data_IF_838937297736
#
_entry.id   IF_838937297736
#
_cell.length_a   1.000
_cell.length_b   1.000
_cell.length_c   1.000
_cell.angle_alpha   90.00
_cell.angle_beta   90.00
_cell.angle_gamma   90.00
#
_symmetry.space_group_name_H-M   'P 1'
#
loop_
_entity.id
_entity.type
_entity.pdbx_description
1 polymer ?
#
# COMPACT_ATOMS: atom_id res chain seq x y z
N UNK A 1 6.74 25.92 4.00
CA UNK A 1 7.95 24.97 3.51
C UNK A 1 7.84 24.40 2.04
N UNK A 2 8.58 24.80 1.52
CA UNK A 2 8.30 24.15 0.07
C UNK A 2 8.41 22.65 0.13
N UNK A 3 7.22 22.30 -0.84
CA UNK A 3 7.24 20.52 -1.12
C UNK A 3 8.82 19.72 -1.34
N UNK A 4 9.45 20.40 -2.03
CA UNK A 4 11.02 20.25 -2.23
C UNK A 4 11.58 19.59 -1.10
N UNK A 5 11.66 20.88 -0.08
CA UNK A 5 12.44 20.71 0.69
C UNK A 5 11.85 19.60 1.84
N UNK A 6 10.61 19.66 1.95
CA UNK A 6 10.30 18.09 2.59
C UNK A 6 10.56 16.97 2.23
N UNK A 7 10.99 16.81 0.91
CA UNK A 7 11.23 15.31 0.07
C UNK A 7 12.91 15.35 0.43
N UNK A 8 13.38 16.40 0.32
CA UNK A 8 15.38 16.35 0.76
C UNK A 8 15.78 15.96 1.85
N UNK A 9 14.27 16.08 2.96
CA UNK A 9 14.63 15.87 4.54
C UNK A 9 14.56 14.06 4.95
N UNK A 10 13.06 13.63 4.06
CA UNK A 10 13.01 12.33 4.24
C UNK A 10 14.35 11.20 3.98
N UNK A 11 14.91 11.34 5.10
CA UNK A 11 16.07 10.48 5.18
C UNK A 11 16.07 9.01 5.77
N UNK A 12 15.48 8.00 5.21
CA UNK A 12 15.24 6.13 5.80
C UNK A 12 16.01 5.31 5.38
N UNK A 13 16.08 4.70 5.45
CA UNK A 13 16.97 3.39 4.96
C UNK A 13 16.19 2.82 3.68
N UNK A 14 14.75 2.62 3.87
CA UNK A 14 14.17 2.13 2.26
C UNK A 14 13.56 3.67 1.85
N UNK A 15 14.00 4.48 2.04
CA UNK A 15 13.17 5.37 1.10
C UNK A 15 14.17 6.37 0.16
N UNK A 16 14.46 5.94 -1.43
CA UNK A 16 15.62 6.85 -1.78
C UNK A 16 15.19 8.61 -1.70
N UNK A 17 16.13 8.74 -0.65
CA UNK A 17 16.96 10.25 -1.05
C UNK A 17 16.75 10.71 -2.36
N UNK A 18 15.92 11.37 -2.40
CA UNK A 18 15.54 12.45 -3.60
C UNK A 18 16.87 13.84 -3.70
N UNK A 19 18.04 13.65 -4.28
CA UNK A 19 18.81 14.68 -4.14
C UNK A 19 18.41 16.32 -4.94
N UNK A 20 18.39 15.69 -6.48
CA UNK A 20 18.01 17.14 -7.07
C UNK A 20 16.31 16.96 -8.03
N UNK A 21 15.72 18.12 -8.28
CA UNK A 21 15.02 18.07 -9.47
C UNK A 21 15.70 18.96 -10.26
N UNK A 22 15.93 18.57 -11.81
CA UNK A 22 16.30 19.17 -13.01
C UNK A 22 15.46 19.86 -13.65
N UNK A 23 15.69 21.20 -14.19
CA UNK A 23 14.86 21.57 -15.25
C UNK A 23 15.24 21.38 -16.59
N UNK A 24 14.19 20.51 -17.41
CA UNK A 24 14.60 20.25 -18.90
C UNK A 24 14.92 21.32 -19.74
N UNK A 25 15.87 21.02 -20.41
CA UNK A 25 16.46 22.58 -21.51
C UNK A 25 15.51 23.27 -22.22
N UNK A 26 14.93 22.29 -22.81
CA UNK A 26 13.47 22.58 -23.28
C UNK A 26 12.26 23.62 -22.32
N UNK A 27 11.51 24.48 -22.87
CA UNK A 27 10.57 25.82 -21.89
C UNK A 27 9.23 24.43 -22.61
N UNK A 28 9.40 23.87 -22.38
CA UNK A 28 7.78 22.83 -22.10
C UNK A 28 8.19 21.46 -21.54
N UNK A 29 6.82 21.57 -20.31
CA UNK A 29 6.60 20.91 -18.93
C UNK A 29 6.59 19.17 -19.84
N UNK A 30 7.02 18.20 -20.45
CA UNK A 30 6.78 17.44 -21.14
C UNK A 30 7.83 16.59 -20.18
N UNK A 31 8.79 16.71 -19.64
CA UNK A 31 10.09 15.72 -19.40
C UNK A 31 10.40 16.52 -17.75
N UNK A 32 10.39 15.14 -16.85
CA UNK A 32 10.73 15.77 -15.32
C UNK A 32 12.26 14.96 -14.86
N UNK A 33 13.21 15.30 -14.93
CA UNK A 33 14.24 14.69 -14.40
C UNK A 33 15.02 14.69 -13.09
N UNK A 34 15.11 13.30 -12.42
CA UNK A 34 14.83 13.32 -11.05
C UNK A 34 16.66 12.47 -10.67
N UNK A 35 17.10 13.41 -9.72
CA UNK A 35 18.31 12.97 -9.26
C UNK A 35 18.32 11.91 -8.25
N UNK A 36 19.04 10.89 -7.55
CA UNK A 36 18.80 10.21 -6.42
C UNK A 36 20.24 9.25 -6.64
N UNK A 37 20.51 9.04 -5.50
CA UNK A 37 21.46 7.62 -4.99
C UNK A 37 21.44 6.85 -5.85
N UNK A 38 22.72 6.41 -6.51
CA UNK A 38 23.41 5.27 -6.97
C UNK A 38 22.58 4.02 -6.27
N UNK A 39 21.98 2.98 -6.30
CA UNK A 39 22.04 1.70 -5.38
C UNK A 39 23.05 0.86 -6.22
N UNK A 40 23.25 0.28 -4.94
CA UNK A 40 24.84 -1.02 -5.17
C UNK A 40 24.13 -2.10 -5.84
N UNK A 41 22.88 -2.59 -6.15
CA UNK A 41 22.63 -3.51 -6.91
C UNK A 41 21.45 -3.23 -7.78
N UNK A 42 21.84 -3.07 -8.89
CA UNK A 42 20.90 -3.45 -9.81
C UNK A 42 20.27 -5.10 -10.48
N UNK A 43 18.87 -4.72 -10.78
CA UNK A 43 18.30 -6.63 -10.60
C UNK A 43 18.99 -7.19 -11.61
N UNK A 44 19.35 -6.60 -12.98
CA UNK A 44 20.28 -7.31 -13.73
C UNK A 44 21.36 -7.89 -13.42
N UNK A 45 22.00 -7.03 -12.17
CA UNK A 45 23.45 -7.95 -11.63
C UNK A 45 23.11 -9.08 -10.90
N UNK A 46 21.98 -8.70 -10.24
CA UNK A 46 21.58 -9.93 -9.42
C UNK A 46 21.05 -11.31 -9.86
N UNK A 47 20.15 -11.42 -11.17
CA UNK A 47 19.98 -12.16 -11.67
C UNK A 47 20.98 -12.68 -13.15
N UNK A 48 21.85 -12.03 -13.17
CA UNK A 48 23.36 -12.54 -14.10
C UNK A 48 24.29 -12.70 -13.17
N UNK A 49 23.83 -12.82 -11.77
CA UNK A 49 24.74 -13.37 -11.00
C UNK A 49 25.06 -14.74 -10.66
N UNK A 50 26.42 -15.78 -10.29
CA UNK A 50 26.40 -17.10 -10.20
C UNK A 50 25.69 -17.44 -8.86
N UNK A 51 25.16 -16.92 -8.07
CA UNK A 51 24.57 -16.96 -6.96
C UNK A 51 23.25 -17.17 -6.50
N UNK A 52 22.97 -18.23 -5.81
CA UNK A 52 21.81 -18.58 -5.74
C UNK A 52 20.88 -17.89 -5.01
N UNK A 53 19.44 -17.92 -5.27
CA UNK A 53 18.81 -16.31 -4.48
C UNK A 53 18.62 -17.44 -3.49
N UNK A 54 18.41 -16.22 -2.35
CA UNK A 54 18.32 -16.42 -1.22
C UNK A 54 16.90 -15.46 -1.17
N UNK A 55 17.11 -15.95 0.30
CA UNK A 55 15.27 -15.21 1.19
C UNK A 55 15.14 -13.53 0.57
N UNK A 56 16.48 -13.47 1.14
CA UNK A 56 16.92 -11.39 1.24
C UNK A 56 16.40 -11.73 -0.15
N UNK A 57 17.16 -11.92 -1.90
CA UNK A 57 16.66 -11.66 -2.45
C UNK A 57 15.00 -11.49 -3.11
N UNK A 58 14.64 -12.42 -2.36
CA UNK A 58 12.67 -12.65 -2.55
C UNK A 58 12.34 -11.39 -1.54
N UNK A 59 12.92 -11.01 -0.91
CA UNK A 59 12.51 -9.96 0.23
C UNK A 59 12.63 -8.86 -0.97
N UNK A 60 14.02 -8.67 -1.57
CA UNK A 60 13.80 -7.58 -2.18
C UNK A 60 12.97 -7.28 -3.63
N UNK A 61 12.92 -8.51 -4.21
CA UNK A 61 11.99 -8.45 -5.57
C UNK A 61 10.52 -8.10 -5.06
N UNK A 62 9.68 -8.27 -3.78
CA UNK A 62 8.42 -8.52 -3.59
C UNK A 62 8.49 -7.05 -3.25
N UNK A 63 9.45 -6.30 -2.30
CA UNK A 63 9.25 -5.08 -2.06
C UNK A 63 9.08 -3.99 -2.87
N UNK A 64 10.32 -4.85 -4.50
CA UNK A 64 10.31 -3.70 -5.27
C UNK A 64 9.16 -3.37 -6.23
N UNK A 65 8.55 -5.11 -6.31
CA UNK A 65 6.70 -4.88 -6.91
C UNK A 65 6.05 -3.98 -5.98
N UNK A 66 6.04 -3.92 -4.64
CA UNK A 66 4.88 -2.56 -3.70
C UNK A 66 5.28 -1.64 -4.32
N UNK A 67 6.42 -1.32 -4.06
CA UNK A 67 7.02 0.37 -4.27
C UNK A 67 7.35 0.94 -5.69
N UNK A 68 6.59 0.50 -6.34
CA UNK A 68 6.01 0.95 -7.58
C UNK A 68 5.66 2.65 -7.73
N UNK A 69 5.51 3.27 -8.31
CA UNK A 69 5.31 4.80 -8.28
C UNK A 69 4.03 4.39 -8.66
N UNK A 70 4.12 4.07 -9.89
CA UNK A 70 2.34 4.12 -10.27
C UNK A 70 1.39 3.11 -9.98
N UNK A 71 0.68 3.34 -9.07
CA UNK A 71 0.05 2.39 -8.44
C UNK A 71 -0.92 1.11 -9.29
N UNK A 72 -1.09 1.56 -10.39
CA UNK A 72 -1.72 0.46 -11.71
C UNK A 72 -0.93 -0.60 -11.78
N UNK A 73 0.89 -0.39 -11.67
CA UNK A 73 1.34 -1.56 -11.72
C UNK A 73 2.04 -2.17 -10.61
N UNK A 74 1.60 -1.37 -9.25
CA UNK A 74 1.94 -2.15 -8.39
C UNK A 74 1.49 -3.77 -7.88
N UNK A 75 2.10 -4.62 -7.39
CA UNK A 75 1.40 -6.00 -7.46
C UNK A 75 -0.06 -6.06 -6.46
N UNK A 76 -0.36 -6.75 -6.77
CA UNK A 76 -1.69 -6.77 -5.85
C UNK A 76 -1.77 -7.93 -4.93
N UNK A 77 -2.51 -8.05 -4.12
CA UNK A 77 -2.50 -8.61 -2.77
C UNK A 77 -2.56 -10.33 -2.68
N UNK A 78 -3.18 -10.71 -3.93
CA UNK A 78 -3.32 -11.88 -4.88
C UNK A 78 -2.05 -12.37 -5.06
N UNK A 79 -1.53 -11.31 -6.05
CA UNK A 79 -0.26 -11.63 -6.66
C UNK A 79 1.32 -11.92 -5.62
N UNK A 80 0.84 -10.91 -4.53
CA UNK A 80 1.86 -10.62 -3.60
C UNK A 80 1.80 -12.35 -2.63
N UNK A 81 0.42 -12.92 -2.26
CA UNK A 81 0.68 -14.13 -1.52
C UNK A 81 1.10 -15.09 -2.29
N UNK A 82 1.08 -14.97 -3.97
CA UNK A 82 1.77 -15.93 -4.41
C UNK A 82 3.32 -15.48 -4.48
N UNK A 83 3.71 -15.15 -4.20
CA UNK A 83 5.20 -14.89 -3.84
C UNK A 83 5.52 -15.94 -3.20
N UNK A 84 6.99 -16.50 -3.67
CA UNK A 84 8.01 -16.92 -2.75
C UNK A 84 7.96 -16.81 -1.37
N UNK A 85 8.33 -15.88 -1.22
CA UNK A 85 8.18 -15.12 0.26
C UNK A 85 7.13 -15.17 1.00
N UNK A 86 6.09 -15.09 0.88
CA UNK A 86 4.87 -14.83 1.35
C UNK A 86 4.26 -16.06 1.71
N UNK A 87 4.41 -16.94 0.30
CA UNK A 87 3.47 -18.17 0.30
C UNK A 87 3.81 -19.31 1.55
N UNK A 88 4.76 -18.79 2.25
CA UNK A 88 5.26 -19.94 3.41
C UNK A 88 4.27 -19.07 4.25
N UNK A 89 3.34 -18.17 4.40
CA UNK A 89 3.07 -17.33 5.75
C UNK A 89 1.11 -17.41 4.97
N UNK A 90 0.91 -17.63 3.90
CA UNK A 90 -0.70 -17.78 3.64
C UNK A 90 -1.30 -19.22 3.18
N UNK A 91 -2.05 -19.06 4.13
CA UNK A 91 -3.56 -20.17 4.11
C UNK A 91 -4.45 -20.00 3.28
N UNK A 92 -4.85 -19.87 1.99
CA UNK A 92 -5.95 -19.71 1.15
C UNK A 92 -7.24 -20.21 2.05
N UNK A 93 -7.05 -21.62 3.29
CA UNK A 93 -8.56 -22.24 3.72
C UNK A 93 -8.87 -21.18 4.81
N UNK A 94 -7.50 -20.78 5.33
CA UNK A 94 -8.07 -19.95 6.66
C UNK A 94 -8.49 -18.53 6.61
N UNK A 95 -7.79 -17.92 5.58
CA UNK A 95 -7.77 -16.79 5.16
C UNK A 95 -8.71 -16.32 3.69
N UNK A 96 -9.72 -16.75 3.36
CA UNK A 96 -10.48 -17.12 2.06
C UNK A 96 -10.58 -15.52 1.36
N UNK A 97 -10.72 -14.89 0.45
CA UNK A 97 -10.87 -13.77 -0.37
C UNK A 97 -12.32 -13.53 -0.27
N UNK A 98 -12.93 -12.21 -0.10
CA UNK A 98 -13.81 -11.61 -0.29
C UNK A 98 -15.23 -12.13 -1.59
N UNK A 99 -16.18 -12.96 -1.01
CA UNK A 99 -16.89 -13.37 -1.77
C UNK A 99 -17.90 -12.48 -2.89
N UNK A 100 -17.96 -11.08 -1.95
CA UNK A 100 -19.14 -9.76 -1.57
C UNK A 100 -18.21 -8.69 -2.10
N UNK A 101 -18.27 -7.55 -3.04
CA UNK A 101 -17.60 -6.16 -2.45
C UNK A 101 -18.35 -5.95 -1.21
N UNK A 102 -17.69 -4.89 -0.58
CA UNK A 102 -17.98 -4.33 0.61
C UNK A 102 -19.00 -3.34 -0.38
N UNK A 103 -20.85 -2.85 -0.16
CA UNK A 103 -20.93 -1.45 -0.20
C UNK A 103 -21.09 -1.07 0.42
N UNK A 104 -20.09 0.10 0.46
CA UNK A 104 -19.82 0.91 1.61
C UNK A 104 -21.00 1.98 2.16
N UNK A 105 -21.94 2.36 0.60
CA UNK A 105 -23.40 2.71 1.05
C UNK A 105 -23.44 4.18 1.65
N UNK A 106 -22.34 5.01 2.10
CA UNK A 106 -22.03 6.35 2.54
C UNK A 106 -22.90 7.53 1.92
N UNK A 107 -23.89 7.98 1.59
CA UNK A 107 -24.11 9.27 1.52
C UNK A 107 -22.98 10.00 2.28
N UNK A 108 -22.76 11.12 1.36
CA UNK A 108 -21.77 12.33 2.11
C UNK A 108 -22.73 13.39 2.93
N UNK A 109 -23.96 13.48 2.69
CA UNK A 109 -25.25 14.07 2.86
C UNK A 109 -25.49 13.49 4.18
N UNK A 110 -25.44 12.46 4.96
CA UNK A 110 -26.05 11.88 6.12
C UNK A 110 -25.27 13.01 7.34
N UNK A 111 -26.51 13.23 7.77
CA UNK A 111 -26.39 13.78 9.31
C UNK A 111 -25.70 13.24 10.24
N UNK A 112 -24.92 13.71 11.00
CA UNK A 112 -24.02 12.73 12.37
C UNK A 112 -25.07 12.24 13.54
N UNK A 113 -26.60 12.86 13.38
CA UNK A 113 -27.26 12.21 13.74
C UNK A 113 -28.05 10.93 13.19
N UNK A 114 -28.14 10.62 12.07
CA UNK A 114 -28.56 9.49 11.59
C UNK A 114 -27.77 8.38 11.52
N UNK A 115 -26.05 9.13 11.34
CA UNK A 115 -24.65 7.87 11.59
C UNK A 115 -25.03 7.20 12.95
N UNK A 116 -25.33 8.06 14.06
CA UNK A 116 -25.25 7.85 15.19
C UNK A 116 -26.76 6.95 15.45
N UNK A 117 -27.69 7.26 15.21
CA UNK A 117 -28.80 5.82 15.11
C UNK A 117 -28.60 4.85 14.64
N UNK A 118 -27.56 4.76 13.08
CA UNK A 118 -27.64 3.96 12.47
C UNK A 118 -25.72 2.69 13.48
N UNK A 119 -25.54 3.68 13.91
CA UNK A 119 -24.35 2.87 14.78
C UNK A 119 -24.69 2.28 16.02
N UNK A 120 -25.97 2.82 16.98
CA UNK A 120 -26.97 2.37 17.61
C UNK A 120 -27.60 0.92 17.08
N UNK A 121 -28.50 1.17 16.53
CA UNK A 121 -28.93 0.15 15.70
C UNK A 121 -28.17 -1.40 15.36
N UNK A 122 -27.27 -1.32 14.54
CA UNK A 122 -26.59 -1.97 14.61
C UNK A 122 -25.25 -2.99 15.73
N UNK A 123 -25.84 -1.77 16.88
CA UNK A 123 -24.78 -2.44 18.20
C UNK A 123 -25.85 -2.98 19.06
N UNK A 124 -26.95 -2.77 18.59
CA UNK A 124 -28.16 -3.64 19.48
C UNK A 124 -28.51 -5.06 18.46
N UNK A 125 -28.40 -4.65 16.95
CA UNK A 125 -28.30 -5.76 16.11
C UNK A 125 -27.16 -7.08 17.16
N UNK A 126 -26.20 -7.03 17.41
CA UNK A 126 -25.43 -7.71 17.73
C UNK A 126 -25.39 -7.72 19.80
N UNK A 127 -25.68 -6.65 20.33
CA UNK A 127 -26.31 -7.17 21.57
C UNK A 127 -28.00 -6.99 21.94
N UNK A 128 -28.25 -8.11 21.70
CA UNK A 128 -30.07 -8.29 21.86
C UNK A 128 -29.66 -7.74 23.58
N UNK A 129 -29.50 -8.59 24.29
CA UNK A 129 -29.64 -8.60 25.67
C UNK A 129 -29.58 -6.71 26.27
N UNK A 130 -29.22 -6.02 25.50
CA UNK A 130 -29.34 -4.77 25.92
C UNK A 130 -30.71 -3.52 25.38
N UNK A 131 -31.30 -4.63 24.52
CA UNK A 131 -32.70 -3.82 24.15
C UNK A 131 -33.48 -4.22 25.04
N UNK A 132 -33.47 -5.68 25.08
CA UNK A 132 -34.13 -6.48 25.99
C UNK A 132 -34.50 -5.75 27.77
N UNK A 133 -33.83 -4.86 28.39
CA UNK A 133 -33.27 -3.90 29.60
C UNK A 133 -33.35 -2.55 29.24
N UNK A 134 -33.57 -2.29 27.78
CA UNK A 134 -34.10 -0.54 27.91
C UNK A 134 -35.14 -0.63 27.39
N UNK A 135 -35.86 -1.93 26.96
CA UNK A 135 -37.46 -2.11 26.52
C UNK A 135 -38.62 -2.24 27.92
N UNK A 136 -38.14 -2.41 29.05
CA UNK A 136 -38.48 -3.19 30.13
C UNK A 136 -38.77 -1.93 31.16
#
# INVERSE_FOLDING_TARGET
MPPRELLQQLRHENVIALKDIMMPVHSSFKDVYLVYELMDTDLHQIIKSPQGLSNDHCHYFLFRKMLIFDPTKRISVIEAHEHPYMSLMYDPSANPPTKVPIDLGIDENISAEMIREMMWQEMLHYHPEVDDAINM
#
